data_IF_457981938477
#
_entry.id   IF_457981938477
#
_cell.length_a   1.000
_cell.length_b   1.000
_cell.length_c   1.000
_cell.angle_alpha   90.00
_cell.angle_beta   90.00
_cell.angle_gamma   90.00
#
_symmetry.space_group_name_H-M   'P 1'
#
loop_
_entity.id
_entity.type
_entity.pdbx_description
1 polymer ?
#
# COMPACT_ATOMS: atom_id res chain seq x y z
N UNK A 1 13.57 -18.06 -11.80
CA UNK A 1 13.39 -17.19 -10.61
C UNK A 1 12.12 -16.06 -11.16
N UNK A 2 10.96 -16.32 -10.16
CA UNK A 2 9.92 -15.45 -9.73
C UNK A 2 10.39 -14.46 -8.54
N UNK A 3 9.87 -13.39 -9.33
CA UNK A 3 9.85 -11.74 -8.94
C UNK A 3 9.08 -11.35 -8.47
N UNK A 4 8.37 -12.06 -7.16
CA UNK A 4 7.07 -11.13 -6.93
C UNK A 4 7.25 -9.24 -6.43
N UNK A 5 7.17 -8.69 -7.60
CA UNK A 5 7.88 -7.18 -7.12
C UNK A 5 5.96 -6.76 -6.44
N UNK A 6 6.40 -6.43 -5.52
CA UNK A 6 5.13 -5.85 -4.63
C UNK A 6 5.09 -4.34 -3.95
N UNK A 7 4.63 -3.55 -4.92
CA UNK A 7 4.59 -2.08 -4.80
C UNK A 7 3.62 -1.11 -4.00
N UNK A 8 3.85 -0.12 -3.79
CA UNK A 8 2.63 1.36 -3.57
C UNK A 8 3.51 2.40 -3.86
N UNK A 9 2.48 2.81 -4.66
CA UNK A 9 2.82 4.70 -4.89
C UNK A 9 2.16 5.36 -3.95
N UNK A 10 2.36 6.78 -3.43
CA UNK A 10 1.62 7.33 -2.29
C UNK A 10 1.75 8.66 -3.16
N UNK A 11 0.51 8.74 -4.14
CA UNK A 11 0.43 10.39 -4.69
C UNK A 11 0.43 11.18 -4.59
N UNK A 12 0.98 12.10 -3.28
CA UNK A 12 0.66 13.00 -1.70
C UNK A 12 -0.59 13.84 -2.54
N UNK A 13 -0.65 14.38 -3.78
CA UNK A 13 -1.39 15.80 -4.03
C UNK A 13 -2.82 15.33 -4.09
N UNK A 14 -3.08 14.07 -4.34
CA UNK A 14 -4.21 13.49 -4.92
C UNK A 14 -4.61 12.87 -3.24
N UNK A 15 -4.07 12.94 -2.22
CA UNK A 15 -4.28 11.99 -0.95
C UNK A 15 -4.45 10.47 -1.55
N UNK A 16 -4.02 9.87 -2.63
CA UNK A 16 -4.18 8.85 -3.39
C UNK A 16 -2.91 7.81 -2.46
N UNK A 17 -3.11 6.27 -2.45
CA UNK A 17 -2.41 4.99 -2.11
C UNK A 17 -2.99 4.25 -2.97
N UNK A 18 -1.87 3.85 -4.15
CA UNK A 18 -1.93 2.95 -5.59
C UNK A 18 -1.10 1.65 -4.83
N UNK A 19 -2.13 0.63 -4.47
CA UNK A 19 -1.77 -0.46 -4.45
C UNK A 19 -1.46 -1.40 -5.40
N UNK A 20 -0.03 -1.81 -5.98
CA UNK A 20 -0.31 -2.37 -7.19
C UNK A 20 -0.93 -3.72 -7.46
N UNK A 21 -1.23 -3.61 -9.11
CA UNK A 21 -1.88 -5.76 -8.96
C UNK A 21 -1.16 -6.87 -8.39
N UNK A 22 0.17 -6.61 -8.40
CA UNK A 22 1.21 -7.48 -8.35
C UNK A 22 0.89 -7.87 -6.98
N UNK A 23 1.25 -6.54 -6.47
CA UNK A 23 1.02 -6.45 -4.78
C UNK A 23 -0.20 -7.16 -4.51
N UNK A 24 -1.49 -7.11 -4.91
CA UNK A 24 -2.69 -7.55 -4.46
C UNK A 24 -2.56 -8.87 -4.28
N UNK A 25 -2.33 -9.32 -5.96
CA UNK A 25 -2.49 -10.84 -6.54
C UNK A 25 -1.10 -12.03 -5.53
N UNK A 26 -0.02 -11.20 -4.72
CA UNK A 26 0.81 -11.67 -4.17
C UNK A 26 0.10 -11.98 -2.84
N UNK A 27 -0.49 -11.26 -2.25
CA UNK A 27 -1.56 -11.71 -1.06
C UNK A 27 -2.84 -12.50 -1.40
N UNK A 28 -2.64 -12.79 -2.40
CA UNK A 28 -3.67 -14.11 -2.75
C UNK A 28 -5.50 -13.47 -3.17
N UNK A 29 -5.29 -12.65 -3.25
CA UNK A 29 -6.25 -11.94 -3.92
C UNK A 29 -7.65 -12.26 -2.72
N UNK A 30 -7.34 -11.02 -1.29
CA UNK A 30 -8.09 -10.82 -0.19
C UNK A 30 -9.33 -10.04 -0.98
N UNK A 31 -10.42 -10.21 -0.49
CA UNK A 31 -11.55 -9.10 -0.27
C UNK A 31 -11.32 -8.17 0.46
N UNK A 32 -10.78 -8.03 1.40
CA UNK A 32 -10.27 -6.27 2.34
C UNK A 32 -8.67 -6.66 2.46
N UNK A 33 -8.11 -5.59 2.30
CA UNK A 33 -7.08 -4.92 3.09
C UNK A 33 -6.87 -4.25 4.46
N UNK A 34 -6.30 -4.08 4.90
CA UNK A 34 -6.31 -3.34 6.15
C UNK A 34 -4.36 -2.89 6.24
N UNK A 35 -4.21 -1.51 6.39
CA UNK A 35 -2.81 -0.65 6.43
C UNK A 35 -2.54 -0.21 7.44
N UNK A 36 -1.28 -0.82 8.24
CA UNK A 36 -0.67 -0.55 9.54
C UNK A 36 0.96 0.03 9.46
N UNK A 37 0.83 1.22 10.52
CA UNK A 37 1.66 1.88 10.09
C UNK A 37 2.66 1.62 11.63
N UNK A 38 3.48 1.12 11.06
CA UNK A 38 4.85 1.45 12.73
C UNK A 38 5.56 2.56 12.68
N UNK A 39 5.15 3.73 13.45
CA UNK A 39 5.52 5.02 13.50
C UNK A 39 7.19 4.74 13.73
N UNK A 40 7.55 4.34 14.79
CA UNK A 40 9.08 4.19 15.83
C UNK A 40 10.03 3.65 14.59
N UNK A 41 9.46 2.60 13.60
CA UNK A 41 10.35 2.31 12.51
C UNK A 41 10.13 3.14 11.31
N UNK A 42 9.07 2.99 10.84
CA UNK A 42 8.70 4.27 10.11
C UNK A 42 8.73 3.25 8.74
N UNK A 43 7.83 2.11 8.85
CA UNK A 43 7.51 0.70 8.15
C UNK A 43 5.92 0.41 7.94
N UNK A 44 5.21 0.34 6.62
CA UNK A 44 3.81 0.03 6.78
C UNK A 44 3.63 -1.39 6.27
N UNK A 45 2.68 -2.08 6.74
CA UNK A 45 2.47 -3.54 6.55
C UNK A 45 0.92 -2.87 5.83
N UNK A 46 0.93 -4.15 4.75
CA UNK A 46 -0.49 -4.18 4.45
C UNK A 46 -0.85 -5.88 4.42
N UNK A 47 -1.87 -5.89 5.37
CA UNK A 47 -2.47 -7.52 5.36
C UNK A 47 -3.71 -7.90 4.83
N UNK A 48 -3.84 -8.66 4.56
CA UNK A 48 -5.27 -9.23 4.20
C UNK A 48 -6.27 -9.33 5.15
N UNK A 49 -7.44 -8.82 4.91
CA UNK A 49 -8.48 -8.79 5.51
C UNK A 49 -10.01 -9.41 5.35
N UNK A 50 -10.73 -9.90 6.66
CA UNK A 50 -12.07 -10.85 6.03
C UNK A 50 -13.29 -9.85 6.35
N UNK A 51 -13.01 -8.60 6.96
CA UNK A 51 -14.26 -7.85 7.50
C UNK A 51 -14.45 -6.16 7.22
N UNK A 52 -15.71 -5.60 7.13
CA UNK A 52 -15.58 -4.42 6.86
C UNK A 52 -15.36 -3.84 8.19
N UNK A 53 -14.64 -2.71 8.03
CA UNK A 53 -14.29 -2.04 9.65
C UNK A 53 -13.74 -0.50 8.92
N UNK A 54 -13.97 0.49 10.22
CA UNK A 54 -13.24 1.48 9.27
C UNK A 54 -11.69 1.92 9.03
N UNK A 55 -10.69 0.86 9.59
CA UNK A 55 -9.57 0.81 8.94
C UNK A 55 -9.70 -0.46 7.65
N UNK A 56 -10.44 -0.85 7.25
CA UNK A 56 -10.29 -1.69 6.21
C UNK A 56 -10.70 -0.78 5.08
N UNK A 57 -9.88 -1.58 3.75
CA UNK A 57 -10.37 -1.55 2.44
C UNK A 57 -11.48 -2.46 1.20
N UNK A 58 -12.13 -2.09 0.32
CA UNK A 58 -12.25 -3.46 -0.25
C UNK A 58 -11.52 -3.53 -1.76
N UNK A 59 -11.45 -4.45 -1.88
CA UNK A 59 -10.54 -4.87 -3.15
C UNK A 59 -11.98 -5.35 -3.77
N UNK A 60 -11.76 -4.67 -5.27
CA UNK A 60 -12.70 -4.81 -5.88
C UNK A 60 -12.59 -5.97 -6.91
N UNK A 61 -14.18 -6.85 -6.82
CA UNK A 61 -14.16 -8.36 -7.63
C UNK A 61 -15.66 -8.08 -8.44
N UNK A 62 -14.86 -8.65 -9.57
CA UNK A 62 -14.33 -9.05 -10.25
C UNK A 62 -12.89 -8.04 -10.33
N UNK A 63 -11.79 -8.69 -9.95
CA UNK A 63 -10.23 -7.70 -10.09
C UNK A 63 -10.30 -7.04 -11.63
N UNK A 64 -10.35 -5.84 -11.81
CA UNK A 64 -9.59 -5.38 -12.99
C UNK A 64 -8.51 -5.27 -13.77
N UNK A 65 -7.86 -5.78 -14.36
CA UNK A 65 -6.20 -6.14 -14.76
C UNK A 65 -6.21 -5.33 -15.58
N UNK A 66 -7.11 -4.53 -16.51
CA UNK A 66 -6.54 -3.36 -17.02
C UNK A 66 -6.48 -2.50 -16.14
N UNK A 67 -6.69 -2.24 -14.97
CA UNK A 67 -5.87 -1.41 -14.06
C UNK A 67 -4.42 -1.45 -13.73
N UNK A 68 -3.99 -0.48 -13.37
CA UNK A 68 -2.06 -0.67 -12.58
C UNK A 68 -2.49 -1.60 -11.09
N UNK A 69 -3.51 -0.98 -10.30
CA UNK A 69 -3.94 -1.72 -8.98
C UNK A 69 -5.21 -1.26 -8.46
N UNK A 70 -5.25 -1.17 -6.51
CA UNK A 70 -6.35 -0.51 -5.53
C UNK A 70 -5.59 0.54 -5.75
N UNK A 71 -6.56 1.75 -5.77
CA UNK A 71 -6.59 2.94 -4.81
C UNK A 71 -7.60 3.29 -4.25
N UNK A 72 -6.55 3.70 -2.84
CA UNK A 72 -7.46 3.35 -1.59
C UNK A 72 -6.99 5.51 -1.46
N UNK A 73 -8.43 6.21 -1.60
CA UNK A 73 -7.94 7.34 -0.94
C UNK A 73 -8.21 7.65 0.26
N UNK A 74 -7.62 8.05 1.46
CA UNK A 74 -7.57 8.54 2.33
C UNK A 74 -6.79 10.44 2.71
N UNK A 75 -7.02 10.56 3.12
CA UNK A 75 -6.39 12.13 3.57
C UNK A 75 -5.73 11.94 4.61
N UNK A 76 -6.93 11.30 5.51
CA UNK A 76 -5.91 11.01 6.70
C UNK A 76 -4.63 9.84 7.01
N UNK A 77 -4.63 9.53 6.39
CA UNK A 77 -3.60 8.02 6.36
C UNK A 77 -2.24 8.98 5.50
N UNK A 78 -2.36 9.48 4.41
CA UNK A 78 -1.67 10.63 3.62
C UNK A 78 -0.84 11.23 4.41
N UNK A 79 -1.84 12.10 5.45
CA UNK A 79 -1.32 12.84 6.30
C UNK A 79 -0.37 12.47 7.41
N UNK A 80 -0.65 11.76 7.77
CA UNK A 80 0.17 10.63 8.68
C UNK A 80 1.25 10.09 8.30
N UNK A 81 1.56 9.42 7.37
CA UNK A 81 2.74 9.52 6.58
C UNK A 81 3.90 10.46 5.99
N UNK A 82 3.27 11.47 5.54
CA UNK A 82 3.63 12.80 5.30
C UNK A 82 4.34 13.51 6.65
N UNK A 83 4.14 13.21 8.07
CA UNK A 83 4.36 13.58 9.26
C UNK A 83 5.74 13.32 9.70
N UNK A 84 5.18 11.83 9.48
CA UNK A 84 5.85 10.60 9.58
C UNK A 84 7.37 10.71 8.95
N UNK A 85 7.14 10.63 7.03
CA UNK A 85 7.96 10.68 6.29
C UNK A 85 9.01 12.55 6.48
N UNK A 86 8.24 13.16 7.01
CA UNK A 86 8.64 14.54 6.28
C UNK A 86 8.42 14.41 4.79
N UNK A 87 7.51 13.52 4.18
CA UNK A 87 7.41 13.63 2.61
C UNK A 87 6.45 15.03 2.61
N UNK A 88 7.12 15.34 1.17
CA UNK A 88 6.67 16.52 0.53
C UNK A 88 5.17 16.37 -0.39
N UNK A 89 4.05 17.30 0.02
CA UNK A 89 2.37 16.56 -0.21
C UNK A 89 2.28 16.99 -2.01
N UNK A 90 3.37 17.59 -2.66
CA UNK A 90 3.38 18.00 -3.80
C UNK A 90 4.28 16.65 -4.66
N UNK A 91 4.58 15.92 -4.29
CA UNK A 91 5.05 14.71 -4.52
C UNK A 91 4.66 13.42 -4.39
N UNK A 92 5.22 12.39 -5.34
CA UNK A 92 5.20 11.17 -5.42
C UNK A 92 6.12 10.24 -4.71
N UNK A 93 5.57 9.24 -4.25
CA UNK A 93 6.74 8.08 -3.51
C UNK A 93 6.50 6.97 -3.88
N UNK A 94 7.54 6.08 -4.53
CA UNK A 94 7.05 4.87 -4.43
C UNK A 94 7.93 3.69 -3.67
N UNK A 95 7.27 2.69 -2.72
CA UNK A 95 8.07 2.03 -2.26
C UNK A 95 7.89 0.23 -2.38
N UNK A 96 8.98 -0.68 -2.45
CA UNK A 96 9.05 -1.82 -2.33
C UNK A 96 8.16 -2.29 -1.67
N UNK A 97 7.75 -3.55 -1.64
CA UNK A 97 7.55 -4.41 -0.22
C UNK A 97 7.93 -5.68 -0.36
N UNK A 98 8.25 -6.36 0.65
CA UNK A 98 8.20 -8.17 1.06
C UNK A 98 7.64 -8.51 1.16
N UNK A 99 6.94 -9.74 0.85
CA UNK A 99 5.89 -10.40 1.24
C UNK A 99 6.25 -11.38 2.27
N UNK A 100 5.56 -12.06 3.18
CA UNK A 100 5.58 -12.80 4.08
C UNK A 100 4.54 -13.77 3.36
N UNK A 101 4.93 -14.90 2.79
CA UNK A 101 4.00 -15.54 2.25
C UNK A 101 3.19 -16.33 3.16
N UNK A 102 3.13 -16.81 4.29
CA UNK A 102 3.04 -17.37 5.09
C UNK A 102 1.26 -16.85 6.03
N UNK A 103 1.44 -15.59 6.12
CA UNK A 103 0.26 -14.58 6.54
C UNK A 103 0.47 -14.12 5.34
N UNK A 104 0.68 -14.21 4.00
CA UNK A 104 0.47 -12.95 3.18
C UNK A 104 0.22 -11.59 2.99
N UNK A 105 1.07 -10.90 4.45
CA UNK A 105 1.04 -9.82 4.61
C UNK A 105 2.72 -9.21 3.87
N UNK A 106 2.49 -7.84 3.02
CA UNK A 106 3.35 -7.41 3.09
C UNK A 106 3.85 -6.00 3.56
N UNK A 107 5.08 -5.79 4.14
CA UNK A 107 6.04 -5.00 5.01
C UNK A 107 6.07 -4.20 4.06
N UNK A 108 6.42 -2.52 3.96
CA UNK A 108 7.48 -1.49 3.32
C UNK A 108 7.67 -0.98 4.29
N UNK A 109 9.69 -0.71 3.81
CA UNK A 109 9.96 -0.05 4.37
C UNK A 109 10.13 1.56 3.76
N UNK A 110 9.67 2.46 4.72
CA UNK A 110 9.04 3.75 4.18
C UNK A 110 10.80 5.13 3.84
N UNK A 111 11.14 4.00 4.85
CA UNK A 111 12.69 4.86 4.62
C UNK A 111 13.28 4.52 3.08
N UNK A 112 13.08 3.72 2.48
CA UNK A 112 13.34 2.99 1.34
C UNK A 112 12.39 3.66 0.19
N UNK A 113 11.82 4.76 -0.13
CA UNK A 113 10.71 4.94 -0.67
C UNK A 113 12.00 6.00 -1.78
N UNK A 114 11.24 5.73 -2.94
CA UNK A 114 11.91 6.41 -4.32
C UNK A 114 11.07 7.57 -4.97
N UNK A 115 11.22 8.54 -4.52
CA UNK A 115 10.37 9.81 -5.35
C UNK A 115 10.63 10.02 -6.82
N UNK A 116 9.49 9.93 -7.04
CA UNK A 116 9.10 9.82 -8.43
C UNK A 116 8.65 10.90 -9.50
N UNK A 117 8.27 11.63 -8.67
CA UNK A 117 7.49 13.11 -9.77
C UNK A 117 8.18 14.41 -8.45
#
# INVERSE_FOLDING_TARGET
MQNNITNVSFYMRSNTIRIFKSTIRAMGMPKFIRLLIHETEGTMIIEPYDKITFSSFRVPFPFNDAKEGVDIHSKRFIQIVAELMRWDMERTYRVSGELYGKLKIVKFDLVQAVKIS
#
